data_IF_535787456558
#
_entry.id   IF_535787456558
#
_cell.length_a   1.000
_cell.length_b   1.000
_cell.length_c   1.000
_cell.angle_alpha   90.00
_cell.angle_beta   90.00
_cell.angle_gamma   90.00
#
_symmetry.space_group_name_H-M   'P 1'
#
loop_
_entity.id
_entity.type
_entity.pdbx_description
1 polymer ?
#
# COMPACT_ATOMS: atom_id res chain seq x y z
N UNK A 1 -8.83 -22.46 -3.70
CA UNK A 1 -9.38 -21.76 -2.55
C UNK A 1 -7.87 -21.05 -2.66
N UNK A 2 -8.02 -18.91 -2.77
CA UNK A 2 -7.32 -18.13 -3.15
C UNK A 2 -6.68 -18.07 -1.71
N UNK A 3 -5.00 -17.57 -1.58
CA UNK A 3 -4.76 -17.39 -0.31
C UNK A 3 -4.32 -15.91 -0.79
N UNK A 4 -4.09 -15.35 0.62
CA UNK A 4 -3.69 -13.56 0.57
C UNK A 4 -2.66 -13.50 1.68
N UNK A 5 -2.26 -12.84 1.58
CA UNK A 5 -0.59 -12.69 2.45
C UNK A 5 -0.86 -11.46 2.83
N UNK A 6 -1.02 -10.98 4.55
CA UNK A 6 -0.97 -9.59 4.78
C UNK A 6 0.41 -9.35 5.58
N UNK A 7 1.21 -8.14 5.59
CA UNK A 7 1.98 -7.96 5.91
C UNK A 7 1.84 -6.75 6.99
N UNK A 8 1.78 -7.14 8.57
CA UNK A 8 1.76 -5.96 9.72
C UNK A 8 2.84 -5.76 10.55
N UNK A 9 3.44 -4.48 10.75
CA UNK A 9 4.87 -4.15 11.68
C UNK A 9 4.72 -2.50 11.62
N UNK A 10 5.44 -1.98 12.26
CA UNK A 10 5.30 -0.64 12.64
C UNK A 10 6.27 0.13 11.54
N UNK A 11 5.75 1.49 11.23
CA UNK A 11 6.85 2.58 10.31
C UNK A 11 8.03 1.84 10.51
N UNK A 12 8.74 1.70 9.12
CA UNK A 12 10.79 1.39 8.94
C UNK A 12 10.69 0.21 9.16
N UNK A 13 9.79 -1.04 9.58
CA UNK A 13 9.77 -1.95 9.68
C UNK A 13 10.19 -3.33 8.52
N UNK A 14 10.61 -2.42 7.51
CA UNK A 14 10.94 -2.83 6.06
C UNK A 14 9.54 -4.03 5.59
N UNK A 15 8.77 -3.83 5.74
CA UNK A 15 7.51 -4.79 5.47
C UNK A 15 7.46 -4.28 3.83
N UNK A 16 7.17 -3.43 3.32
CA UNK A 16 7.55 -3.06 2.11
C UNK A 16 8.69 -3.61 1.07
N UNK A 17 9.80 -3.60 1.46
CA UNK A 17 10.97 -4.61 1.25
C UNK A 17 10.55 -5.70 0.91
N UNK A 18 9.95 -6.79 2.23
CA UNK A 18 9.90 -8.10 2.14
C UNK A 18 8.11 -8.28 1.49
N UNK A 19 7.66 -7.61 1.20
CA UNK A 19 6.18 -7.84 0.72
C UNK A 19 6.89 -8.00 -1.06
N UNK A 20 7.84 -6.60 -1.67
CA UNK A 20 7.98 -7.11 -2.57
C UNK A 20 9.46 -8.46 -2.93
N UNK A 21 9.57 -8.91 -2.31
CA UNK A 21 10.62 -10.22 -2.50
C UNK A 21 9.88 -11.50 -2.36
N UNK A 22 8.56 -11.14 -1.45
CA UNK A 22 7.91 -12.40 -1.21
C UNK A 22 6.71 -12.15 -2.78
N UNK A 23 6.46 -11.50 -2.99
CA UNK A 23 5.61 -10.90 -4.22
C UNK A 23 6.05 -11.34 -5.69
N UNK A 24 7.62 -11.00 -5.61
CA UNK A 24 8.31 -11.49 -7.00
C UNK A 24 8.38 -13.07 -7.18
N UNK A 25 8.99 -14.03 -5.29
CA UNK A 25 9.10 -15.21 -5.00
C UNK A 25 8.06 -15.74 -5.16
N UNK A 26 6.56 -15.92 -4.76
CA UNK A 26 5.15 -16.58 -5.07
C UNK A 26 4.88 -16.15 -6.51
N UNK A 27 5.21 -15.26 -6.75
CA UNK A 27 4.37 -14.55 -8.34
C UNK A 27 3.02 -14.34 -7.73
N UNK A 28 2.99 -13.59 -6.69
CA UNK A 28 1.84 -12.95 -6.63
C UNK A 28 1.60 -11.45 -7.08
N UNK A 29 0.22 -10.85 -6.64
CA UNK A 29 0.40 -9.61 -7.34
C UNK A 29 0.57 -8.53 -5.22
N UNK A 30 1.22 -7.78 -5.87
CA UNK A 30 1.59 -6.86 -4.42
C UNK A 30 0.90 -5.20 -4.26
N UNK A 31 0.33 -5.26 -3.33
CA UNK A 31 -0.79 -4.44 -2.53
C UNK A 31 -0.60 -3.67 -2.18
N UNK A 32 -0.64 -2.83 -1.71
CA UNK A 32 0.21 -1.62 -0.56
C UNK A 32 -0.57 -0.18 -0.96
N UNK A 33 -1.42 -0.17 0.48
CA UNK A 33 -2.32 0.54 0.59
C UNK A 33 -1.55 2.39 0.54
N UNK A 34 -0.50 2.55 1.43
CA UNK A 34 0.62 3.13 1.13
C UNK A 34 0.72 4.21 -0.43
N UNK A 35 1.15 2.89 -1.49
CA UNK A 35 1.29 3.19 -2.88
C UNK A 35 -0.12 3.56 -3.32
N UNK A 36 -1.22 2.64 -3.21
CA UNK A 36 -2.39 3.20 -3.92
C UNK A 36 -2.93 4.48 -3.44
N UNK A 37 -2.91 4.70 -2.10
CA UNK A 37 -3.12 6.89 -1.16
C UNK A 37 -2.07 7.37 -2.35
N UNK A 38 -1.29 7.43 -2.24
CA UNK A 38 0.07 8.07 -2.76
C UNK A 38 -0.43 8.47 -4.46
N UNK A 39 -0.32 7.39 -5.52
CA UNK A 39 -1.10 7.66 -6.55
C UNK A 39 -2.44 8.29 -6.72
N UNK A 40 -3.50 7.90 -6.01
CA UNK A 40 -4.39 8.50 -5.84
C UNK A 40 -4.74 9.68 -5.56
N UNK A 41 -3.77 10.28 -5.11
CA UNK A 41 -3.47 11.59 -4.20
C UNK A 41 -2.67 12.95 -5.35
N UNK A 42 -1.75 11.68 -5.89
CA UNK A 42 -0.82 12.53 -7.23
C UNK A 42 -1.67 12.41 -8.51
N UNK A 43 -3.10 11.73 -8.95
CA UNK A 43 -3.84 11.41 -9.63
C UNK A 43 -4.96 12.54 -9.65
N UNK A 44 -4.68 13.52 -8.07
CA UNK A 44 -6.09 14.24 -7.83
C UNK A 44 -7.40 13.05 -8.35
N UNK A 45 -7.71 11.87 -8.04
CA UNK A 45 -8.55 10.97 -7.91
C UNK A 45 -9.59 11.65 -7.12
N UNK A 46 -11.26 10.99 -7.57
CA UNK A 46 -12.24 11.75 -6.65
C UNK A 46 -12.07 11.27 -4.65
N UNK A 47 -11.00 9.77 -5.08
CA UNK A 47 -10.89 9.03 -3.71
C UNK A 47 -9.59 9.90 -3.47
N UNK A 48 -8.32 10.14 -4.21
CA UNK A 48 -7.33 11.25 -3.85
C UNK A 48 -7.79 12.42 -2.92
N UNK A 49 -8.91 13.42 -3.59
CA UNK A 49 -9.29 14.34 -3.34
C UNK A 49 -10.00 14.13 -1.96
N UNK A 50 -11.04 13.07 -1.67
CA UNK A 50 -11.31 12.50 -0.20
C UNK A 50 -10.80 12.36 0.85
N UNK A 51 -9.57 11.35 0.44
CA UNK A 51 -8.55 11.01 1.09
C UNK A 51 -6.90 11.87 1.73
N UNK A 52 -7.16 13.39 0.95
CA UNK A 52 -6.01 14.13 1.10
C UNK A 52 -6.79 15.11 2.63
N UNK A 53 -8.05 14.88 2.88
CA UNK A 53 -8.60 15.33 4.18
C UNK A 53 -7.89 14.58 5.36
N UNK A 54 -8.29 13.42 5.46
CA UNK A 54 -7.72 12.80 6.54
C UNK A 54 -6.50 13.00 6.78
N UNK A 55 -5.66 12.63 5.27
CA UNK A 55 -4.05 12.73 5.67
C UNK A 55 -3.73 14.11 6.43
N UNK A 56 -4.05 15.33 5.60
CA UNK A 56 -3.47 16.49 6.24
C UNK A 56 -3.95 16.88 7.54
N UNK A 57 -4.83 15.77 8.45
CA UNK A 57 -5.30 15.73 9.71
C UNK A 57 -4.45 15.22 10.98
N UNK A 58 -3.44 14.14 9.84
CA UNK A 58 -2.44 13.26 11.31
C UNK A 58 -1.29 13.78 10.69
#
# INVERSE_FOLDING_TARGET
>A
MARYYVLLGPPGAGKGTQAKAIAETLRLAHISSGDLFRENLTKQTELGRKAQVFINRG
#
